data_IF_042976469702
#
_entry.id   IF_042976469702
#
_cell.length_a   1.000
_cell.length_b   1.000
_cell.length_c   1.000
_cell.angle_alpha   90.00
_cell.angle_beta   90.00
_cell.angle_gamma   90.00
#
_symmetry.space_group_name_H-M   'P 1'
#
loop_
_entity.id
_entity.type
_entity.pdbx_description
1 polymer ?
#
# COMPACT_ATOMS: atom_id res chain seq x y z
N UNK A 1 8.43 -33.15 39.77
CA UNK A 1 9.37 -32.17 39.24
C UNK A 1 8.64 -31.05 38.17
N UNK A 2 7.92 -30.12 38.54
CA UNK A 2 7.13 -28.98 37.34
C UNK A 2 8.32 -28.47 36.86
N UNK A 3 9.14 -28.02 35.89
CA UNK A 3 9.61 -27.17 35.22
C UNK A 3 9.12 -25.87 35.00
N UNK A 4 8.79 -24.72 35.94
CA UNK A 4 8.74 -23.89 35.17
C UNK A 4 9.62 -22.96 34.10
N UNK A 5 9.13 -23.13 32.83
CA UNK A 5 9.71 -21.89 32.01
C UNK A 5 9.55 -20.58 31.68
N UNK A 6 10.51 -19.95 32.39
CA UNK A 6 10.65 -18.53 32.67
C UNK A 6 11.23 -17.91 31.17
N UNK A 7 9.94 -17.18 30.66
CA UNK A 7 9.89 -16.73 29.83
C UNK A 7 11.05 -15.57 30.12
N UNK A 8 12.10 -15.27 29.93
CA UNK A 8 13.28 -13.75 29.92
C UNK A 8 12.42 -12.93 28.74
N UNK A 9 12.07 -12.35 28.90
CA UNK A 9 11.51 -11.31 28.13
C UNK A 9 12.65 -10.20 28.07
N UNK A 10 13.56 -10.10 27.28
CA UNK A 10 14.56 -8.78 26.57
C UNK A 10 13.67 -7.66 26.60
N UNK A 11 14.01 -7.04 26.78
CA UNK A 11 13.38 -5.66 26.65
C UNK A 11 14.98 -5.03 26.44
N UNK A 12 15.00 -4.97 24.97
CA UNK A 12 16.36 -4.01 24.35
C UNK A 12 15.83 -3.09 24.23
N UNK A 13 16.46 -2.04 25.45
CA UNK A 13 16.04 -0.45 24.96
C UNK A 13 16.33 -0.02 23.80
N UNK A 14 16.14 0.15 22.66
CA UNK A 14 16.49 0.83 21.74
C UNK A 14 16.84 2.45 22.12
N UNK A 15 18.08 2.50 22.24
CA UNK A 15 18.42 3.55 22.55
C UNK A 15 18.46 4.64 21.39
N UNK A 16 17.66 5.88 21.73
CA UNK A 16 17.84 6.50 20.16
C UNK A 16 19.01 6.91 19.61
N UNK A 17 19.31 6.68 18.46
CA UNK A 17 20.60 6.88 18.06
C UNK A 17 20.40 8.18 17.21
N UNK A 18 21.94 8.70 17.85
CA UNK A 18 22.12 10.19 17.51
C UNK A 18 23.12 9.94 16.56
N UNK A 19 22.94 10.51 15.03
CA UNK A 19 23.88 10.63 14.30
C UNK A 19 24.68 12.13 14.10
N UNK A 20 25.81 12.35 13.65
CA UNK A 20 26.20 13.50 12.94
C UNK A 20 25.47 13.56 11.83
N UNK A 21 24.94 14.92 11.70
CA UNK A 21 24.25 15.52 10.26
C UNK A 21 24.93 17.07 10.38
N UNK A 22 24.91 16.95 9.32
CA UNK A 22 24.85 18.48 8.52
C UNK A 22 23.40 19.08 8.82
N UNK A 23 23.24 20.22 9.76
CA UNK A 23 22.23 21.19 9.58
C UNK A 23 22.12 22.29 9.05
N UNK A 24 20.79 22.58 8.30
CA UNK A 24 20.97 23.73 7.67
C UNK A 24 20.09 24.47 7.92
N UNK A 25 20.41 25.64 9.02
CA UNK A 25 19.30 26.70 9.00
C UNK A 25 19.35 27.97 8.16
N UNK A 26 18.16 28.16 7.78
CA UNK A 26 18.08 29.29 6.84
C UNK A 26 16.52 30.15 6.87
N UNK A 27 17.10 31.38 6.95
CA UNK A 27 16.40 32.45 7.48
C UNK A 27 16.32 33.37 6.42
N UNK A 28 15.08 33.11 5.70
CA UNK A 28 14.91 34.45 4.85
C UNK A 28 13.87 35.84 5.31
N UNK A 29 13.57 36.87 4.22
CA UNK A 29 13.20 38.37 4.79
C UNK A 29 11.05 38.71 5.21
N UNK A 30 10.70 37.42 4.06
CA UNK A 30 9.73 37.32 3.42
C UNK A 30 8.56 37.29 4.55
N UNK A 31 8.70 37.58 5.61
CA UNK A 31 7.72 37.68 6.61
C UNK A 31 6.77 39.00 6.83
N UNK A 32 5.67 39.61 7.25
CA UNK A 32 5.00 40.47 6.77
C UNK A 32 4.65 40.48 5.85
N UNK A 33 5.14 40.25 4.59
CA UNK A 33 4.64 40.10 2.82
C UNK A 33 4.67 41.68 2.72
N UNK A 34 6.09 42.30 2.75
CA UNK A 34 5.88 43.98 2.44
C UNK A 34 5.77 44.45 1.22
N UNK A 35 4.80 44.97 0.25
CA UNK A 35 4.59 45.62 -0.87
C UNK A 35 5.34 47.06 -0.95
N UNK A 36 5.99 47.55 -0.45
CA UNK A 36 7.05 48.80 -0.01
C UNK A 36 7.83 48.40 0.51
N UNK A 37 9.04 49.19 0.26
CA UNK A 37 9.87 49.35 0.90
C UNK A 37 9.86 49.75 2.76
N UNK A 38 10.08 48.83 3.58
CA UNK A 38 9.84 48.84 4.84
C UNK A 38 11.54 49.32 5.35
N UNK A 39 11.44 50.25 6.62
CA UNK A 39 12.36 50.98 7.48
C UNK A 39 12.29 50.17 8.69
N UNK A 40 13.09 49.12 8.91
CA UNK A 40 13.69 49.00 10.36
C UNK A 40 14.32 50.14 11.48
N UNK A 41 13.81 49.31 12.98
CA UNK A 41 14.58 50.20 13.67
C UNK A 41 14.06 52.28 13.83
N UNK A 42 12.60 52.09 12.84
CA UNK A 42 12.70 53.64 13.09
C UNK A 42 11.17 53.16 14.75
N UNK A 43 10.84 54.44 15.26
CA UNK A 43 10.08 54.22 16.15
C UNK A 43 8.40 53.58 15.55
N UNK A 44 8.39 54.12 14.56
CA UNK A 44 7.06 53.43 13.55
C UNK A 44 6.93 52.13 13.45
N UNK A 45 7.99 51.31 13.13
CA UNK A 45 7.70 49.73 13.01
C UNK A 45 8.05 49.05 13.57
N UNK A 46 7.43 47.89 13.65
CA UNK A 46 7.64 46.75 14.69
C UNK A 46 8.46 45.95 14.05
N UNK A 47 9.84 45.44 14.38
CA UNK A 47 11.06 44.65 13.22
C UNK A 47 10.47 43.66 13.62
N UNK A 48 9.55 42.95 15.04
CA UNK A 48 8.87 41.67 14.88
C UNK A 48 8.61 40.59 13.85
N UNK A 49 8.02 41.94 12.92
CA UNK A 49 6.66 41.12 11.65
C UNK A 49 7.50 41.20 10.37
N UNK A 50 8.81 41.69 10.74
CA UNK A 50 9.34 41.54 9.38
C UNK A 50 10.99 40.60 9.62
N UNK A 51 11.45 40.54 10.52
CA UNK A 51 12.66 39.74 11.05
C UNK A 51 12.32 38.69 11.22
N UNK A 52 12.96 37.62 11.12
CA UNK A 52 13.15 36.25 11.15
C UNK A 52 12.89 36.37 12.91
N UNK A 53 11.91 34.83 13.16
CA UNK A 53 11.51 34.32 14.69
C UNK A 53 13.47 34.20 15.06
N UNK A 54 13.33 34.91 16.15
CA UNK A 54 14.59 35.34 17.31
C UNK A 54 16.14 36.45 16.91
N UNK A 55 15.23 36.68 16.11
CA UNK A 55 16.33 37.88 15.38
C UNK A 55 15.77 39.05 16.07
N UNK A 56 17.07 40.10 16.57
CA UNK A 56 16.73 41.49 17.66
C UNK A 56 17.67 42.52 16.37
N UNK A 57 16.90 43.68 16.64
CA UNK A 57 17.49 44.84 16.28
C UNK A 57 18.35 45.66 17.56
N UNK A 58 19.02 46.24 17.57
CA UNK A 58 19.39 46.95 18.74
C UNK A 58 19.72 48.32 18.84
N UNK A 59 18.92 48.88 18.05
CA UNK A 59 18.77 50.39 18.00
C UNK A 59 17.43 50.69 19.36
N UNK A 60 16.71 50.29 19.58
CA UNK A 60 15.53 50.18 19.60
C UNK A 60 15.67 50.40 21.15
N UNK A 61 16.89 49.32 21.99
CA UNK A 61 17.24 49.86 23.40
C UNK A 61 17.36 50.89 24.00
N UNK A 62 18.03 51.76 23.43
CA UNK A 62 18.67 53.03 23.72
C UNK A 62 17.86 54.07 22.93
N UNK A 63 16.77 54.67 22.51
CA UNK A 63 15.82 55.33 22.61
C UNK A 63 16.37 56.84 21.44
N UNK A 64 16.86 56.10 20.70
CA UNK A 64 17.47 57.23 19.66
C UNK A 64 16.96 57.21 18.12
N UNK A 65 17.58 57.94 17.34
CA UNK A 65 17.32 58.32 16.09
C UNK A 65 18.21 57.96 15.45
N UNK A 66 17.60 56.74 14.60
CA UNK A 66 18.46 55.68 13.69
C UNK A 66 19.54 54.79 14.16
N UNK A 67 19.76 53.94 13.83
CA UNK A 67 19.82 53.44 11.65
C UNK A 67 18.69 52.72 11.42
N UNK A 68 18.34 52.82 9.69
CA UNK A 68 17.85 52.21 9.45
C UNK A 68 17.96 51.09 8.21
N UNK A 69 17.87 50.07 8.87
CA UNK A 69 17.38 49.01 7.79
C UNK A 69 16.52 48.94 6.88
N UNK A 70 16.39 48.61 5.72
CA UNK A 70 15.18 48.32 5.49
C UNK A 70 14.89 47.08 4.76
N UNK A 71 13.89 46.78 4.92
CA UNK A 71 13.22 45.48 3.58
C UNK A 71 12.94 46.13 2.79
N UNK A 72 13.55 45.47 1.65
CA UNK A 72 13.17 45.38 0.09
C UNK A 72 12.74 44.86 -0.55
N UNK A 73 11.10 44.67 -0.86
CA UNK A 73 10.77 43.83 -1.67
C UNK A 73 10.79 43.30 -3.16
N UNK A 74 11.49 44.89 -3.44
CA UNK A 74 12.10 44.82 -5.28
C UNK A 74 13.17 44.82 -5.78
N UNK A 75 14.58 44.43 -4.12
CA UNK A 75 15.43 44.81 -4.47
C UNK A 75 16.06 43.22 -4.59
N UNK A 76 15.09 42.23 -3.93
CA UNK A 76 15.63 40.66 -3.66
C UNK A 76 15.07 39.97 -4.70
N UNK A 77 14.85 38.22 -5.11
CA UNK A 77 15.11 37.59 -5.92
C UNK A 77 13.91 36.13 -5.83
N UNK A 78 13.32 35.73 -6.92
CA UNK A 78 12.28 34.86 -6.45
C UNK A 78 11.23 35.04 -5.62
N UNK A 79 10.68 36.27 -5.82
CA UNK A 79 9.74 36.64 -4.86
C UNK A 79 10.11 36.99 -3.19
N UNK A 80 11.25 36.82 -3.19
CA UNK A 80 11.53 36.62 -1.36
C UNK A 80 12.41 38.24 -1.34
N UNK A 81 11.67 39.16 -0.57
CA UNK A 81 12.46 40.83 -0.16
C UNK A 81 13.89 40.54 0.26
N UNK A 82 14.91 41.21 0.19
CA UNK A 82 15.81 41.69 0.62
C UNK A 82 16.05 42.53 1.72
N UNK A 83 16.65 42.62 2.55
CA UNK A 83 17.70 43.27 3.40
C UNK A 83 18.78 44.33 3.25
N UNK A 84 18.04 45.65 3.08
CA UNK A 84 19.56 46.56 2.81
C UNK A 84 20.06 47.09 4.00
N UNK A 85 21.26 47.22 4.05
CA UNK A 85 22.01 47.51 4.85
C UNK A 85 22.14 48.64 5.11
N UNK A 86 23.40 49.19 6.01
CA UNK A 86 23.70 50.69 6.35
C UNK A 86 24.10 51.92 5.31
N UNK A 87 24.10 52.74 4.96
CA UNK A 87 25.10 53.61 4.13
C UNK A 87 26.48 53.50 4.91
N UNK A 88 26.26 53.91 6.25
CA UNK A 88 28.02 53.26 6.68
C UNK A 88 27.47 53.21 8.43
N UNK A 89 28.41 52.57 8.92
CA UNK A 89 28.17 52.23 10.19
C UNK A 89 29.61 52.01 11.50
N UNK A 90 29.33 53.21 12.44
CA UNK A 90 30.29 53.41 12.94
C UNK A 90 29.68 52.93 14.50
N UNK A 91 28.90 52.05 15.10
CA UNK A 91 28.52 51.93 16.64
C UNK A 91 27.75 50.70 16.33
N UNK A 92 28.17 49.50 16.85
CA UNK A 92 27.76 48.58 17.04
C UNK A 92 26.29 48.18 17.96
N UNK A 93 26.66 48.51 18.94
CA UNK A 93 25.60 48.95 20.23
C UNK A 93 23.96 49.56 19.58
N UNK A 94 24.32 50.10 18.34
CA UNK A 94 23.17 50.41 17.78
C UNK A 94 22.38 50.11 16.75
N UNK A 95 24.05 49.46 15.38
CA UNK A 95 23.78 49.18 14.04
C UNK A 95 23.71 47.68 14.09
N UNK A 96 23.63 46.97 14.94
CA UNK A 96 23.50 45.50 14.45
C UNK A 96 22.16 44.88 14.85
N UNK A 97 21.82 43.52 13.99
CA UNK A 97 21.54 42.48 13.70
C UNK A 97 21.82 41.89 14.56
N UNK A 98 21.38 41.04 15.23
CA UNK A 98 21.39 39.93 16.56
C UNK A 98 20.92 39.09 15.97
N UNK A 99 21.31 37.69 16.16
CA UNK A 99 20.71 36.34 15.55
C UNK A 99 21.35 34.90 16.03
N UNK A 100 20.95 33.93 16.44
CA UNK A 100 21.27 32.88 17.24
C UNK A 100 21.70 31.85 16.26
N UNK A 101 23.08 31.56 16.26
CA UNK A 101 24.33 30.75 15.76
C UNK A 101 24.65 29.67 16.03
N UNK A 102 24.79 28.63 15.44
CA UNK A 102 25.57 27.40 16.07
C UNK A 102 27.11 27.59 15.58
N UNK A 103 27.73 26.72 16.41
CA UNK A 103 29.27 26.46 16.10
C UNK A 103 29.10 26.05 14.65
N UNK A 104 30.23 26.50 13.43
CA UNK A 104 29.94 25.76 12.09
C UNK A 104 29.93 27.19 11.20
N UNK A 105 29.54 27.31 10.05
CA UNK A 105 29.73 28.65 8.92
C UNK A 105 28.50 28.81 8.78
N UNK A 106 28.65 30.57 9.38
CA UNK A 106 27.56 31.25 8.90
C UNK A 106 27.78 31.99 7.40
N UNK A 107 26.65 32.58 6.78
CA UNK A 107 27.19 32.52 5.26
C UNK A 107 25.23 33.29 4.88
N UNK A 108 26.12 34.53 3.81
CA UNK A 108 24.95 35.68 3.72
C UNK A 108 25.10 35.81 1.71
N UNK A 109 23.67 35.44 1.44
CA UNK A 109 23.45 35.87 0.02
C UNK A 109 23.59 37.25 -0.15
N UNK A 110 24.96 37.34 -0.44
CA UNK A 110 25.31 39.24 -0.74
C UNK A 110 25.14 39.83 -2.02
N UNK A 111 25.00 40.80 -2.05
CA UNK A 111 24.60 41.79 -3.48
C UNK A 111 24.89 43.04 -3.46
N UNK A 112 25.83 43.93 -4.09
CA UNK A 112 26.12 45.33 -4.50
C UNK A 112 24.68 46.09 -4.73
N UNK A 113 24.57 47.28 -4.35
CA UNK A 113 23.48 47.85 -4.66
C UNK A 113 23.71 48.59 -5.82
N UNK A 114 22.60 48.27 -6.54
CA UNK A 114 22.60 48.69 -8.37
C UNK A 114 22.37 50.47 -8.03
N UNK A 115 21.45 50.95 -7.05
CA UNK A 115 21.36 52.44 -6.99
C UNK A 115 22.48 53.14 -6.16
N UNK A 116 23.69 53.08 -5.66
CA UNK A 116 24.48 53.62 -5.35
C UNK A 116 25.97 53.51 -5.87
N UNK A 117 27.11 54.72 -5.10
CA UNK A 117 28.39 54.19 -6.13
C UNK A 117 29.03 53.40 -5.71
N UNK A 118 28.51 52.80 -4.58
CA UNK A 118 29.57 52.06 -3.87
C UNK A 118 30.39 50.90 -4.70
N UNK A 119 31.55 50.35 -4.79
CA UNK A 119 31.58 49.51 -5.21
C UNK A 119 31.83 48.23 -4.28
N UNK A 120 31.52 47.88 -2.95
CA UNK A 120 31.83 47.42 -2.20
C UNK A 120 30.77 47.08 -1.03
N UNK A 121 31.01 45.96 -0.43
CA UNK A 121 29.91 45.50 0.37
C UNK A 121 30.54 45.20 1.69
N UNK A 122 30.40 45.43 2.87
CA UNK A 122 31.25 45.24 4.25
C UNK A 122 30.30 44.07 5.19
N UNK A 123 30.49 43.29 5.93
CA UNK A 123 30.16 42.66 6.99
C UNK A 123 30.58 42.76 7.85
N UNK A 124 30.84 43.65 9.14
CA UNK A 124 30.81 42.93 10.46
C UNK A 124 30.21 41.83 10.95
N UNK A 125 30.58 41.26 11.78
CA UNK A 125 30.23 40.07 12.95
C UNK A 125 30.85 40.81 14.11
N UNK A 126 30.19 40.44 14.99
CA UNK A 126 30.55 40.64 16.58
C UNK A 126 30.14 39.54 17.36
N UNK A 127 30.50 39.52 18.58
CA UNK A 127 29.75 38.23 19.70
C UNK A 127 29.20 39.47 20.51
N UNK A 128 27.99 38.63 20.92
CA UNK A 128 26.78 39.10 21.86
C UNK A 128 26.51 38.15 22.63
N UNK A 129 26.44 38.75 23.79
CA UNK A 129 25.96 37.94 25.03
C UNK A 129 24.46 38.48 25.41
N UNK A 130 23.26 37.53 25.87
CA UNK A 130 22.10 37.91 26.55
C UNK A 130 22.63 37.50 27.67
N UNK A 131 22.31 38.09 28.75
CA UNK A 131 22.05 38.08 30.04
C UNK A 131 20.17 38.48 31.02
N UNK A 132 19.68 37.52 31.31
CA UNK A 132 18.15 37.92 30.71
C UNK A 132 17.58 38.56 29.90
N UNK A 133 16.74 39.69 30.29
CA UNK A 133 16.99 40.55 28.75
C UNK A 133 17.41 41.83 28.46
N UNK A 134 18.52 41.83 29.06
CA UNK A 134 20.21 42.62 28.81
C UNK A 134 20.73 41.80 27.39
N UNK A 135 20.65 42.93 26.61
CA UNK A 135 22.09 42.22 25.20
C UNK A 135 23.46 43.15 25.45
N UNK A 136 24.17 42.63 25.23
CA UNK A 136 25.21 43.12 25.72
C UNK A 136 26.66 42.81 24.06
N UNK A 137 27.20 43.65 23.72
CA UNK A 137 28.02 43.79 22.55
C UNK A 137 29.59 43.27 22.68
N UNK A 138 29.67 42.54 22.41
CA UNK A 138 31.48 42.49 22.73
C UNK A 138 32.18 42.54 21.41
N UNK A 139 33.60 42.08 21.52
CA UNK A 139 34.65 42.04 20.90
C UNK A 139 34.01 42.09 19.42
N UNK A 140 34.64 42.47 18.23
CA UNK A 140 34.74 42.28 16.59
C UNK A 140 35.07 41.10 16.91
N UNK A 141 34.57 40.12 15.83
CA UNK A 141 34.57 38.94 15.44
C UNK A 141 35.71 38.97 14.10
N UNK A 142 35.07 39.68 13.05
CA UNK A 142 35.54 39.93 11.97
C UNK A 142 34.81 41.05 10.95
N UNK A 143 35.74 41.67 10.15
CA UNK A 143 34.74 42.98 9.06
C UNK A 143 35.65 42.15 8.17
N UNK A 144 34.89 42.00 7.13
CA UNK A 144 34.93 41.19 5.97
C UNK A 144 34.80 42.56 4.16
N UNK A 145 35.15 42.50 3.53
CA UNK A 145 35.10 43.67 2.77
C UNK A 145 34.91 42.52 1.33
N UNK A 146 34.07 42.99 0.69
CA UNK A 146 33.69 42.24 -0.62
C UNK A 146 33.20 42.83 -1.88
N UNK A 147 34.26 42.53 -2.75
CA UNK A 147 34.29 43.66 -4.30
C UNK A 147 33.80 43.14 -5.53
N UNK A 148 33.69 43.56 -6.71
CA UNK A 148 33.59 42.65 -8.09
C UNK A 148 35.19 42.00 -8.36
N UNK A 149 36.17 41.57 -7.66
CA UNK A 149 37.24 41.22 -7.27
C UNK A 149 37.40 40.62 -6.36
N UNK A 150 37.11 40.94 -5.34
CA UNK A 150 37.69 39.68 -3.79
C UNK A 150 37.02 38.47 -4.13
N UNK A 151 37.00 37.40 -3.40
CA UNK A 151 36.76 35.83 -3.42
C UNK A 151 36.22 35.35 -1.80
N UNK A 152 34.76 34.86 -2.59
CA UNK A 152 34.11 35.10 -4.00
C UNK A 152 33.84 36.56 -4.22
N UNK A 153 33.82 36.80 -5.55
CA UNK A 153 33.75 37.93 -6.09
C UNK A 153 31.85 38.38 -6.05
N UNK A 154 31.48 39.58 -5.63
CA UNK A 154 30.11 39.98 -5.55
C UNK A 154 29.94 41.24 -7.10
N UNK A 155 28.61 40.87 -7.10
CA UNK A 155 28.45 42.19 -8.05
C UNK A 155 26.66 42.70 -8.02
N UNK A 156 26.44 43.42 -9.03
CA UNK A 156 24.81 44.35 -8.93
C UNK A 156 24.30 43.42 -9.34
N UNK A 157 24.41 42.44 -10.33
CA UNK A 157 22.99 41.34 -10.68
C UNK A 157 22.32 40.32 -10.33
N UNK A 158 23.60 39.60 -9.47
CA UNK A 158 23.35 38.36 -8.75
C UNK A 158 23.66 38.48 -7.42
N UNK A 159 23.20 37.61 -6.39
CA UNK A 159 23.74 37.49 -4.85
C UNK A 159 24.72 36.68 -4.61
N UNK A 160 25.68 36.73 -4.14
CA UNK A 160 26.78 35.62 -4.11
C UNK A 160 26.83 35.11 -2.83
N UNK A 161 26.86 33.51 -2.79
CA UNK A 161 26.99 33.62 -1.36
C UNK A 161 28.36 33.60 -0.36
N UNK A 162 28.26 34.36 0.39
CA UNK A 162 29.52 34.74 1.33
C UNK A 162 29.81 33.88 2.61
N UNK A 163 30.95 33.61 3.19
CA UNK A 163 30.65 32.72 4.31
C UNK A 163 32.25 33.02 5.23
N UNK A 164 31.08 32.95 6.47
CA UNK A 164 32.32 32.94 7.99
C UNK A 164 32.06 31.71 8.69
N UNK A 165 33.36 31.16 9.19
CA UNK A 165 33.51 30.37 10.30
C UNK A 165 33.11 31.13 11.52
N UNK A 166 31.79 29.98 12.21
CA UNK A 166 31.78 30.81 13.59
C UNK A 166 32.05 29.78 14.64
N UNK A 167 32.84 29.91 15.48
CA UNK A 167 33.47 28.79 16.32
C UNK A 167 32.84 28.25 17.54
N UNK A 168 32.22 28.96 17.65
CA UNK A 168 30.91 28.60 19.31
C UNK A 168 29.50 28.88 19.27
N UNK A 169 28.64 28.22 19.53
CA UNK A 169 27.34 28.50 19.84
C UNK A 169 27.35 29.70 20.66
N UNK A 170 26.04 30.48 20.36
CA UNK A 170 25.45 31.88 20.75
C UNK A 170 24.63 32.40 19.86
N UNK A 171 25.17 34.13 20.32
CA UNK A 171 24.14 35.43 19.41
C UNK A 171 25.50 35.82 19.06
N UNK A 172 25.05 36.20 17.54
CA UNK A 172 26.08 36.36 16.45
C UNK A 172 25.76 38.21 16.42
N UNK A 173 26.13 39.32 16.35
CA UNK A 173 25.51 40.43 15.71
C UNK A 173 26.40 40.75 14.68
N UNK A 174 25.75 41.41 13.68
CA UNK A 174 26.25 41.66 11.92
C UNK A 174 25.81 42.72 11.91
N UNK A 175 26.38 43.79 11.20
CA UNK A 175 26.15 44.56 10.72
C UNK A 175 26.97 44.74 9.05
N UNK A 176 25.29 45.27 8.22
CA UNK A 176 25.52 45.14 6.82
C UNK A 176 25.99 46.59 6.33
N UNK A 177 26.86 46.90 5.47
CA UNK A 177 27.17 48.31 5.07
C UNK A 177 27.35 48.76 3.72
N UNK A 178 27.48 49.72 3.15
CA UNK A 178 27.32 50.46 1.56
C UNK A 178 26.16 49.81 1.31
N UNK A 179 25.31 50.10 1.87
CA UNK A 179 23.82 50.12 1.47
C UNK A 179 23.72 49.08 0.55
N UNK A 180 24.51 47.55 0.63
CA UNK A 180 24.29 45.98 -0.36
C UNK A 180 23.11 45.66 0.66
N UNK A 181 22.66 44.24 0.10
CA UNK A 181 21.72 43.86 0.21
C UNK A 181 21.83 42.07 0.74
N UNK A 182 21.00 41.77 1.72
CA UNK A 182 21.27 39.70 1.56
C UNK A 182 19.98 39.90 0.76
N UNK A 183 19.47 38.36 0.76
CA UNK A 183 18.34 37.86 0.32
C UNK A 183 18.03 37.01 1.55
N UNK A 184 19.13 35.92 1.79
CA UNK A 184 18.89 34.88 3.12
C UNK A 184 20.48 34.89 3.79
N UNK A 185 20.08 34.43 4.88
CA UNK A 185 21.24 33.97 5.90
C UNK A 185 20.90 32.61 6.50
N UNK A 186 22.08 32.02 5.98
CA UNK A 186 22.47 30.68 6.68
C UNK A 186 23.56 29.65 7.61
N UNK A 187 22.89 29.16 8.62
CA UNK A 187 23.56 28.75 9.26
C UNK A 187 24.24 27.13 9.27
N UNK A 188 24.91 26.80 8.96
CA UNK A 188 25.31 25.41 8.62
C UNK A 188 26.08 24.62 9.37
N UNK A 189 25.51 23.82 10.19
CA UNK A 189 26.59 23.23 11.54
C UNK A 189 26.36 21.35 11.44
N UNK A 190 27.23 21.24 12.03
CA UNK A 190 27.24 19.46 12.56
C UNK A 190 25.97 19.35 13.89
N UNK A 191 24.65 18.72 13.57
CA UNK A 191 23.96 18.85 14.58
C UNK A 191 24.14 17.10 14.40
N UNK A 192 23.08 16.38 15.74
CA UNK A 192 22.66 15.35 16.42
C UNK A 192 21.24 15.30 15.81
N UNK A 193 21.20 14.30 15.02
CA UNK A 193 19.97 14.20 14.80
C UNK A 193 19.41 13.12 15.44
N UNK A 194 18.08 13.12 16.06
CA UNK A 194 18.04 12.43 16.89
C UNK A 194 16.46 11.56 16.12
N UNK A 195 16.94 10.16 16.15
CA UNK A 195 16.17 9.47 15.91
C UNK A 195 15.32 8.36 16.53
N UNK A 196 14.13 8.23 16.26
CA UNK A 196 13.34 6.96 17.11
C UNK A 196 12.90 6.46 16.50
N UNK A 197 12.00 5.00 16.88
CA UNK A 197 11.32 3.91 16.38
C UNK A 197 10.07 3.80 16.52
N UNK A 198 8.64 3.50 15.37
CA UNK A 198 7.91 3.69 15.21
C UNK A 198 7.48 2.14 14.89
N UNK A 199 6.90 1.23 16.22
CA UNK A 199 6.07 0.13 16.29
C UNK A 199 5.08 -0.04 16.33
N UNK A 200 4.66 -1.51 16.27
CA UNK A 200 2.96 -1.74 15.86
C UNK A 200 2.78 -2.79 15.84
N UNK A 201 1.63 -3.38 15.38
CA UNK A 201 0.18 -4.60 14.15
C UNK A 201 -0.14 -3.70 13.10
N UNK A 202 0.22 -5.02 12.42
CA UNK A 202 -0.57 -4.98 11.20
C UNK A 202 -1.89 -5.72 11.79
N UNK A 203 -3.57 -6.45 11.13
CA UNK A 203 -3.97 -7.31 11.22
C UNK A 203 -5.12 -6.82 10.07
N UNK A 204 -5.91 -7.87 9.79
CA UNK A 204 -6.86 -7.78 8.63
C UNK A 204 -7.91 -7.37 9.62
N UNK A 205 -9.20 -7.19 8.67
CA UNK A 205 -10.56 -7.09 9.09
C UNK A 205 -11.47 -7.93 10.23
N UNK A 206 -10.89 -9.00 10.62
CA UNK A 206 -11.08 -9.78 11.05
C UNK A 206 -10.71 -9.91 12.23
N UNK A 207 -9.51 -8.98 12.47
CA UNK A 207 -8.50 -9.41 13.41
C UNK A 207 -6.99 -9.97 13.75
N UNK A 208 -7.17 -10.83 12.55
CA UNK A 208 -5.89 -11.90 12.02
C UNK A 208 -4.65 -10.77 11.84
N UNK A 209 -3.34 -11.39 12.61
CA UNK A 209 -2.00 -10.61 12.56
C UNK A 209 -2.02 -10.94 10.43
N UNK A 210 -1.41 -9.67 9.93
CA UNK A 210 -0.39 -9.61 8.31
C UNK A 210 0.60 -10.05 8.70
N UNK A 211 1.24 -10.72 8.93
CA UNK A 211 3.06 -10.86 8.36
C UNK A 211 2.74 -10.95 6.96
N UNK A 212 4.38 -10.14 6.57
CA UNK A 212 5.01 -9.79 5.45
C UNK A 212 4.33 -8.65 4.67
N UNK A 213 3.34 -7.81 5.57
CA UNK A 213 3.46 -6.31 5.17
C UNK A 213 4.40 -5.48 5.30
N UNK A 214 4.62 -4.66 4.12
CA UNK A 214 5.45 -3.29 3.94
C UNK A 214 4.85 -2.35 4.90
N UNK A 215 5.67 -1.90 5.81
CA UNK A 215 5.37 -0.73 6.75
C UNK A 215 6.64 0.54 6.29
N UNK A 216 6.50 1.67 5.91
CA UNK A 216 7.47 2.72 5.43
C UNK A 216 6.79 4.24 5.71
N UNK A 217 7.78 5.03 6.39
CA UNK A 217 7.33 6.07 7.06
C UNK A 217 8.25 6.79 6.99
N UNK A 218 8.66 8.56 6.34
CA UNK A 218 9.92 8.55 6.33
C UNK A 218 10.82 8.70 5.10
N UNK A 219 10.46 7.91 4.28
CA UNK A 219 11.57 7.14 3.73
C UNK A 219 12.35 5.71 4.21
N UNK A 220 12.13 5.41 5.40
CA UNK A 220 12.74 4.12 6.08
C UNK A 220 11.28 2.71 5.48
N UNK A 221 11.47 1.93 6.35
CA UNK A 221 10.55 0.78 6.39
C UNK A 221 11.04 -0.64 6.38
N UNK A 222 10.08 -1.00 6.90
CA UNK A 222 10.43 -2.58 7.54
C UNK A 222 9.29 -3.69 7.29
N UNK A 223 9.08 -5.18 7.39
CA UNK A 223 8.48 -5.54 6.66
C UNK A 223 7.69 -6.10 8.20
N UNK A 224 6.37 -6.52 8.46
CA UNK A 224 5.79 -7.35 9.69
C UNK A 224 6.08 -8.58 9.64
N UNK A 225 6.79 -9.29 10.83
CA UNK A 225 6.82 -10.46 11.33
C UNK A 225 5.67 -11.51 11.14
N UNK A 226 5.37 -12.74 11.25
CA UNK A 226 4.24 -13.55 11.05
C UNK A 226 3.31 -13.56 12.21
N UNK A 227 3.50 -12.77 13.02
CA UNK A 227 2.61 -12.32 14.55
C UNK A 227 2.05 -10.72 14.29
N UNK A 228 2.45 -10.27 12.52
CA UNK A 228 2.14 -8.97 12.48
C UNK A 228 2.57 -7.90 13.07
N UNK A 229 3.62 -7.93 13.57
CA UNK A 229 4.36 -6.88 14.38
C UNK A 229 5.42 -6.47 13.34
N UNK A 230 5.65 -5.03 13.40
CA UNK A 230 6.60 -4.31 12.60
C UNK A 230 7.43 -3.13 13.99
N UNK A 231 8.53 -2.56 13.25
CA UNK A 231 9.38 -1.94 14.25
C UNK A 231 10.20 -0.90 13.04
N UNK A 232 9.65 0.44 12.74
CA UNK A 232 10.75 0.98 11.82
C UNK A 232 11.77 1.99 12.35
N UNK A 233 13.16 1.61 12.14
CA UNK A 233 13.82 2.63 13.24
C UNK A 233 14.45 3.57 12.12
N UNK A 234 15.13 4.64 12.79
CA UNK A 234 15.72 5.90 12.32
C UNK A 234 14.60 6.94 11.63
N UNK A 235 13.51 7.15 12.55
CA UNK A 235 12.87 7.93 12.27
C UNK A 235 12.48 9.32 13.08
N UNK A 236 12.87 10.64 12.23
CA UNK A 236 12.87 11.35 13.22
C UNK A 236 11.58 11.94 13.68
N UNK A 237 11.90 13.29 14.57
CA UNK A 237 10.95 13.99 15.02
C UNK A 237 9.89 14.28 13.91
N UNK A 238 8.33 14.94 14.67
CA UNK A 238 7.68 15.18 13.74
C UNK A 238 6.61 14.80 13.43
N UNK A 239 5.36 14.77 12.52
CA UNK A 239 4.41 14.38 12.17
C UNK A 239 4.61 14.04 10.63
N UNK A 240 4.24 12.71 10.47
CA UNK A 240 4.64 11.54 9.42
C UNK A 240 3.59 11.17 8.78
N UNK A 241 3.13 10.47 7.25
CA UNK A 241 2.34 9.61 6.91
C UNK A 241 3.27 8.56 7.47
N UNK A 242 2.91 7.12 7.88
CA UNK A 242 2.99 6.06 8.04
C UNK A 242 2.10 5.31 6.77
N UNK A 243 2.31 4.44 5.77
CA UNK A 243 2.16 3.67 4.80
C UNK A 243 2.33 2.15 4.75
N UNK A 244 0.98 1.10 5.00
CA UNK A 244 1.21 -0.41 5.11
C UNK A 244 0.77 -0.41 3.41
N UNK A 245 1.27 -1.29 3.15
CA UNK A 245 0.77 -2.09 2.11
C UNK A 245 0.92 -3.84 1.89
N UNK A 246 0.36 -4.66 1.47
CA UNK A 246 0.73 -6.32 1.16
C UNK A 246 -0.32 -6.74 -0.12
N UNK A 247 0.63 -7.79 -0.97
CA UNK A 247 -0.46 -8.17 -2.02
C UNK A 247 -1.90 -8.82 -1.54
N UNK A 248 -2.59 -8.50 -2.67
CA UNK A 248 -3.73 -9.05 -2.02
C UNK A 248 -5.08 -8.21 -0.97
N UNK A 249 -4.23 -6.86 -0.34
CA UNK A 249 -4.69 -6.43 0.59
C UNK A 249 -5.29 -4.61 0.23
N UNK A 250 -5.82 -3.90 0.18
CA UNK A 250 -5.57 -2.54 0.09
C UNK A 250 -5.03 -1.76 0.56
N UNK A 251 -3.84 -1.21 0.02
CA UNK A 251 -2.90 0.10 0.83
C UNK A 251 -4.03 0.71 1.46
N UNK A 252 -3.26 0.92 3.01
CA UNK A 252 -4.10 2.19 3.77
C UNK A 252 -2.61 2.51 4.44
N UNK A 253 -2.93 4.18 4.90
CA UNK A 253 -2.03 5.01 5.60
C UNK A 253 -2.80 5.59 6.53
N UNK A 254 -1.65 5.94 7.34
CA UNK A 254 -2.00 7.27 8.78
C UNK A 254 -1.35 7.72 9.07
N UNK A 255 -1.63 9.04 10.07
CA UNK A 255 -0.62 9.88 10.12
C UNK A 255 -0.20 9.64 11.46
N UNK A 256 1.40 9.80 11.55
CA UNK A 256 1.49 9.39 13.01
C UNK A 256 2.63 10.77 13.62
N UNK A 257 2.78 10.77 14.77
CA UNK A 257 3.42 11.88 15.38
C UNK A 257 4.85 11.15 16.28
N UNK A 258 5.70 11.22 15.88
CA UNK A 258 7.19 11.16 16.84
C UNK A 258 7.18 12.13 17.69
N UNK A 259 7.54 12.82 19.02
CA UNK A 259 7.68 13.35 19.93
C UNK A 259 8.55 13.20 21.35
N UNK A 260 9.98 13.19 20.47
CA UNK A 260 10.93 12.95 22.14
C UNK A 260 11.22 12.19 22.19
N UNK A 261 10.52 10.42 21.45
CA UNK A 261 10.49 8.91 22.25
C UNK A 261 10.20 8.91 21.19
N UNK A 262 10.43 7.16 21.23
CA UNK A 262 9.97 5.56 20.51
C UNK A 262 7.74 6.10 20.52
N UNK A 263 7.90 5.75 19.44
CA UNK A 263 6.46 5.66 19.01
C UNK A 263 6.38 4.23 18.73
N UNK A 264 5.70 3.79 20.01
CA UNK A 264 4.64 2.33 19.97
C UNK A 264 3.13 2.05 20.29
N UNK A 265 2.89 0.60 19.51
CA UNK A 265 1.54 0.75 20.21
C UNK A 265 0.72 0.87 18.42
N UNK A 266 1.39 1.66 17.68
CA UNK A 266 0.59 1.57 16.04
C UNK A 266 0.33 0.44 15.80
N UNK A 267 -1.42 0.73 15.56
CA UNK A 267 -2.47 -0.38 15.21
C UNK A 267 -2.73 -0.13 13.82
N UNK A 268 -2.40 -0.75 12.93
CA UNK A 268 -3.50 -0.87 11.21
C UNK A 268 -3.71 -1.74 10.80
N UNK A 269 -4.84 -1.72 10.36
CA UNK A 269 -6.02 -2.98 10.01
C UNK A 269 -5.73 -2.65 8.21
N UNK A 270 -5.57 -3.50 7.61
CA UNK A 270 -5.24 -4.08 6.17
C UNK A 270 -6.60 -4.44 5.61
N UNK A 271 -7.41 -3.86 4.48
CA UNK A 271 -8.93 -4.57 4.34
C UNK A 271 -8.23 -5.84 3.19
N UNK A 272 -8.44 -7.08 3.11
CA UNK A 272 -8.20 -7.98 1.88
C UNK A 272 -9.27 -7.48 1.07
N UNK A 273 -8.71 -7.56 -0.07
CA UNK A 273 -9.09 -7.37 -1.90
C UNK A 273 -10.30 -8.32 -1.88
N UNK A 274 -11.20 -8.26 -2.28
CA UNK A 274 -12.75 -9.46 -2.74
C UNK A 274 -12.14 -9.52 -4.08
N UNK A 275 -12.18 -10.98 -4.21
CA UNK A 275 -11.81 -11.65 -5.77
C UNK A 275 -13.15 -12.62 -6.06
N UNK A 276 -13.34 -13.29 -7.56
CA UNK A 276 -14.34 -14.22 -7.23
C UNK A 276 -14.92 -14.59 -8.26
N UNK A 277 -16.10 -14.93 -8.53
CA UNK A 277 -16.84 -15.30 -10.04
C UNK A 277 -18.21 -15.89 -9.68
N UNK A 278 -19.09 -15.27 -10.77
CA UNK A 278 -21.06 -15.53 -10.03
C UNK A 278 -21.02 -15.65 -11.90
N UNK A 279 -22.40 -16.15 -11.99
CA UNK A 279 -23.31 -16.82 -13.14
C UNK A 279 -24.08 -18.29 -12.75
N UNK A 280 -24.23 -18.42 -14.02
CA UNK A 280 -25.28 -19.14 -14.20
C UNK A 280 -24.45 -21.31 -14.77
N UNK A 281 -24.75 -22.37 -14.02
CA UNK A 281 -24.59 -23.37 -14.80
C UNK A 281 -25.63 -23.97 -15.90
N UNK A 282 -24.97 -24.17 -16.68
CA UNK A 282 -25.76 -24.38 -18.34
C UNK A 282 -25.14 -26.20 -18.56
N UNK A 283 -26.02 -26.50 -19.24
CA UNK A 283 -26.11 -27.75 -19.96
C UNK A 283 -25.01 -27.34 -21.43
N UNK A 284 -24.99 -28.24 -21.95
CA UNK A 284 -24.16 -28.22 -23.13
C UNK A 284 -25.12 -28.05 -23.81
N UNK A 285 -26.41 -27.82 -24.24
CA UNK A 285 -27.21 -27.06 -25.06
C UNK A 285 -27.66 -25.62 -24.86
N UNK A 286 -27.26 -25.38 -23.69
CA UNK A 286 -27.42 -23.87 -23.34
C UNK A 286 -29.10 -23.52 -22.73
N UNK A 287 -29.67 -24.71 -22.91
CA UNK A 287 -31.59 -24.60 -23.14
C UNK A 287 -31.81 -25.01 -21.29
N UNK A 288 -31.31 -25.78 -20.59
CA UNK A 288 -31.39 -26.11 -19.16
C UNK A 288 -29.96 -25.65 -18.07
N UNK A 289 -30.58 -25.03 -17.32
CA UNK A 289 -30.11 -24.85 -16.05
C UNK A 289 -29.83 -25.97 -14.79
N UNK A 290 -28.10 -26.42 -14.50
CA UNK A 290 -27.49 -27.65 -13.94
C UNK A 290 -28.02 -27.57 -12.67
N UNK A 291 -28.87 -27.66 -12.01
CA UNK A 291 -29.01 -28.36 -10.46
C UNK A 291 -28.24 -29.42 -10.13
N UNK A 292 -28.00 -29.63 -8.73
CA UNK A 292 -27.31 -30.76 -8.13
C UNK A 292 -25.72 -31.27 -8.62
N UNK A 293 -24.79 -29.98 -9.03
CA UNK A 293 -23.80 -29.84 -9.53
C UNK A 293 -23.00 -29.24 -8.27
N UNK A 294 -21.90 -29.76 -8.02
CA UNK A 294 -20.60 -28.46 -7.26
C UNK A 294 -19.58 -27.91 -7.96
N UNK A 295 -19.40 -26.90 -7.76
CA UNK A 295 -18.12 -25.84 -8.40
C UNK A 295 -17.37 -25.60 -7.35
N UNK A 296 -16.38 -26.41 -7.73
CA UNK A 296 -15.05 -26.39 -7.03
C UNK A 296 -13.51 -25.10 -7.23
N UNK A 297 -13.62 -24.15 -6.74
CA UNK A 297 -12.16 -23.30 -7.18
C UNK A 297 -10.61 -23.87 -6.49
N UNK A 298 -9.87 -24.27 -7.27
CA UNK A 298 -8.58 -24.54 -6.03
C UNK A 298 -7.78 -24.43 -7.01
N UNK A 299 -6.33 -24.05 -6.41
CA UNK A 299 -4.77 -23.85 -7.59
C UNK A 299 -4.35 -24.86 -7.58
N UNK A 300 -3.42 -24.99 -7.89
CA UNK A 300 -2.62 -26.23 -8.31
C UNK A 300 -2.01 -27.27 -7.46
N UNK A 301 -1.97 -26.96 -5.93
CA UNK A 301 -1.43 -27.73 -5.27
C UNK A 301 -3.06 -28.42 -4.03
N UNK A 302 -3.54 -27.58 -4.73
CA UNK A 302 -5.12 -28.45 -3.88
C UNK A 302 -6.02 -27.52 -3.11
N UNK A 303 -5.38 -26.13 -2.68
CA UNK A 303 -5.83 -25.39 -1.91
C UNK A 303 -7.78 -24.96 -2.17
N UNK A 304 -8.26 -25.04 -1.38
CA UNK A 304 -9.77 -24.75 -2.23
C UNK A 304 -9.79 -23.19 -1.32
N UNK A 305 -10.21 -22.65 -2.79
CA UNK A 305 -10.62 -21.01 -2.31
C UNK A 305 -12.32 -20.70 -2.43
N UNK A 306 -12.82 -21.62 -2.54
CA UNK A 306 -13.82 -21.68 -2.31
C UNK A 306 -15.48 -22.79 -3.26
N UNK A 307 -16.40 -23.13 -2.76
CA UNK A 307 -17.12 -23.67 -3.19
C UNK A 307 -18.11 -23.31 -3.47
N UNK A 308 -19.30 -23.47 -4.55
CA UNK A 308 -20.88 -23.80 -4.41
C UNK A 308 -21.77 -24.85 -4.96
N UNK A 309 -22.46 -24.71 -4.64
CA UNK A 309 -23.59 -25.85 -5.23
C UNK A 309 -25.26 -25.38 -6.01
N UNK A 310 -25.26 -25.94 -6.90
CA UNK A 310 -26.32 -25.92 -7.69
C UNK A 310 -27.49 -26.47 -7.38
N UNK A 311 -28.76 -25.52 -6.96
CA UNK A 311 -30.21 -26.21 -6.82
C UNK A 311 -30.92 -25.99 -7.91
N UNK A 312 -32.47 -26.66 -7.72
CA UNK A 312 -33.00 -26.57 -8.54
C UNK A 312 -33.84 -25.12 -8.48
N UNK A 313 -33.89 -24.64 -7.12
CA UNK A 313 -34.00 -23.72 -6.72
C UNK A 313 -33.77 -22.36 -6.67
N UNK A 314 -31.84 -22.59 -6.98
CA UNK A 314 -31.30 -21.63 -7.15
C UNK A 314 -30.00 -22.22 -8.41
N UNK A 315 -29.89 -22.01 -9.54
CA UNK A 315 -28.96 -22.28 -10.52
C UNK A 315 -27.85 -21.62 -10.73
N UNK A 316 -28.10 -20.10 -9.85
CA UNK A 316 -26.90 -19.52 -10.18
C UNK A 316 -25.70 -19.71 -8.81
N UNK A 317 -24.83 -19.72 -9.10
CA UNK A 317 -23.51 -19.48 -8.44
C UNK A 317 -22.95 -18.50 -8.41
N UNK A 318 -22.19 -18.01 -6.59
CA UNK A 318 -21.49 -16.95 -6.45
C UNK A 318 -20.21 -17.45 -5.37
N UNK A 319 -19.00 -17.16 -6.21
CA UNK A 319 -17.69 -18.39 -4.75
C UNK A 319 -17.03 -15.98 -5.07
N UNK A 320 -16.61 -16.25 -3.69
CA UNK A 320 -15.75 -14.92 -3.32
C UNK A 320 -15.04 -15.46 -2.67
N UNK A 321 -13.73 -14.88 -2.49
CA UNK A 321 -12.28 -15.39 -1.81
C UNK A 321 -11.75 -13.88 -1.77
N UNK A 322 -11.13 -13.71 -0.48
CA UNK A 322 -10.46 -12.76 -0.18
C UNK A 322 -8.79 -12.56 0.07
N UNK A 323 -8.49 -11.70 -0.50
CA UNK A 323 -7.05 -11.36 -0.21
C UNK A 323 -5.97 -11.87 -1.81
N UNK A 324 -4.91 -12.63 -1.46
CA UNK A 324 -3.71 -13.05 -2.41
C UNK A 324 -4.52 -13.63 -3.45
N UNK A 325 -4.67 -13.48 -4.59
CA UNK A 325 -4.96 -14.72 -5.88
C UNK A 325 -4.40 -15.32 -6.87
N UNK A 326 -3.82 -16.33 -6.75
CA UNK A 326 -3.12 -17.33 -7.70
C UNK A 326 -3.13 -16.76 -9.05
N UNK A 327 -2.03 -16.65 -10.02
CA UNK A 327 -2.16 -16.09 -11.70
C UNK A 327 -2.47 -17.52 -12.25
N UNK A 328 -3.22 -18.65 -11.83
CA UNK A 328 -3.85 -19.85 -12.42
C UNK A 328 -4.76 -20.95 -11.22
N UNK A 329 -6.16 -20.64 -11.48
CA UNK A 329 -7.11 -21.69 -10.42
C UNK A 329 -7.59 -22.67 -11.39
N UNK A 330 -8.12 -23.66 -10.65
CA UNK A 330 -8.87 -24.93 -11.45
C UNK A 330 -10.01 -24.63 -10.89
N UNK A 331 -10.76 -24.46 -12.21
CA UNK A 331 -12.44 -24.61 -11.57
C UNK A 331 -13.04 -26.25 -12.00
N UNK A 332 -13.50 -26.80 -10.92
CA UNK A 332 -14.07 -28.46 -11.08
C UNK A 332 -15.45 -28.28 -10.81
N UNK A 333 -16.09 -29.01 -11.61
CA UNK A 333 -17.33 -29.00 -12.06
C UNK A 333 -17.78 -30.63 -11.86
N UNK A 334 -18.28 -30.68 -10.78
CA UNK A 334 -18.61 -32.25 -10.66
C UNK A 334 -20.60 -32.49 -10.24
N UNK A 335 -21.07 -33.67 -10.65
CA UNK A 335 -22.36 -34.17 -10.86
C UNK A 335 -22.88 -35.11 -11.29
N UNK A 336 -23.47 -36.47 -10.63
CA UNK A 336 -23.67 -37.66 -11.16
C UNK A 336 -24.19 -37.83 -12.11
N UNK A 337 -25.32 -36.82 -12.61
CA UNK A 337 -25.68 -36.42 -14.34
C UNK A 337 -25.64 -36.12 -15.29
N UNK A 338 -24.24 -35.00 -14.86
CA UNK A 338 -23.22 -34.66 -16.01
C UNK A 338 -21.58 -35.26 -16.08
N UNK A 339 -21.53 -35.08 -16.79
CA UNK A 339 -19.69 -35.15 -17.19
C UNK A 339 -19.00 -34.25 -16.57
N UNK A 340 -17.99 -34.83 -15.27
CA UNK A 340 -17.30 -33.63 -14.71
C UNK A 340 -16.12 -32.72 -15.37
N UNK A 341 -16.57 -31.81 -15.19
CA UNK A 341 -15.69 -30.49 -16.10
C UNK A 341 -14.65 -30.24 -15.64
N UNK A 342 -13.47 -29.60 -16.09
CA UNK A 342 -12.15 -28.79 -15.35
C UNK A 342 -12.18 -28.10 -16.23
N UNK A 343 -11.70 -26.45 -15.61
CA UNK A 343 -11.47 -24.97 -16.28
C UNK A 343 -10.33 -24.65 -16.08
N UNK A 344 -9.56 -23.91 -16.48
CA UNK A 344 -8.54 -23.27 -16.15
C UNK A 344 -9.12 -21.90 -16.27
N UNK A 345 -8.85 -21.25 -14.87
CA UNK A 345 -8.98 -19.67 -14.65
C UNK A 345 -7.97 -18.58 -14.37
N UNK A 346 -7.68 -18.11 -15.07
CA UNK A 346 -6.82 -16.82 -14.84
C UNK A 346 -7.21 -15.39 -14.33
N UNK A 347 -7.68 -15.28 -12.92
CA UNK A 347 -8.30 -14.40 -12.09
C UNK A 347 -6.88 -13.13 -12.48
N UNK A 348 -7.81 -11.98 -11.79
CA UNK A 348 -7.16 -10.79 -11.25
C UNK A 348 -7.44 -10.22 -9.89
N UNK A 349 -6.80 -10.11 -9.10
CA UNK A 349 -6.90 -9.80 -8.20
C UNK A 349 -8.19 -8.26 -7.85
N UNK A 350 -9.20 -8.64 -6.90
CA UNK A 350 -9.90 -7.34 -7.04
C UNK A 350 -11.20 -7.18 -7.82
N UNK A 351 -11.56 -8.64 -8.90
CA UNK A 351 -12.31 -8.60 -10.04
C UNK A 351 -13.24 -9.61 -9.19
N UNK A 352 -14.68 -9.64 -9.69
CA UNK A 352 -15.66 -10.45 -9.26
C UNK A 352 -16.17 -10.78 -10.93
N UNK A 353 -15.73 -12.07 -11.59
CA UNK A 353 -16.27 -11.91 -12.16
C UNK A 353 -17.43 -12.63 -13.02
N UNK A 354 -18.36 -11.77 -14.21
CA UNK A 354 -19.78 -12.76 -14.38
C UNK A 354 -19.82 -13.12 -15.58
N UNK A 355 -19.31 -15.41 -14.94
CA UNK A 355 -19.48 -15.92 -15.90
C UNK A 355 -20.35 -16.64 -16.18
N UNK A 356 -21.05 -17.76 -17.02
CA UNK A 356 -21.71 -18.73 -16.61
C UNK A 356 -20.76 -19.99 -17.58
N UNK A 357 -20.84 -21.04 -16.58
CA UNK A 357 -19.91 -22.22 -16.99
C UNK A 357 -21.23 -22.98 -17.27
N UNK A 358 -20.59 -24.02 -18.61
CA UNK A 358 -21.53 -24.89 -19.35
C UNK A 358 -20.90 -26.57 -19.04
N UNK A 359 -21.43 -27.45 -18.58
CA UNK A 359 -21.11 -28.78 -18.36
C UNK A 359 -21.78 -29.83 -18.91
N UNK A 360 -21.15 -30.96 -20.20
CA UNK A 360 -21.72 -31.76 -20.86
C UNK A 360 -22.41 -32.63 -20.34
N UNK A 361 -23.99 -32.70 -20.90
CA UNK A 361 -24.72 -34.05 -20.46
C UNK A 361 -24.09 -35.30 -20.91
N UNK A 362 -23.92 -35.89 -19.32
CA UNK A 362 -23.76 -37.45 -19.37
C UNK A 362 -24.60 -38.59 -20.02
N UNK A 363 -23.94 -39.09 -21.32
CA UNK A 363 -24.44 -39.89 -22.42
C UNK A 363 -24.19 -41.33 -21.35
N UNK A 364 -25.73 -41.91 -21.17
CA UNK A 364 -25.33 -43.23 -20.70
C UNK A 364 -24.91 -44.63 -21.36
N UNK A 365 -24.58 -45.56 -21.93
CA UNK A 365 -24.52 -46.69 -22.58
C UNK A 365 -24.87 -48.38 -22.20
N UNK A 366 -25.93 -48.15 -21.84
CA UNK A 366 -26.67 -49.65 -21.10
C UNK A 366 -26.12 -50.75 -22.18
N UNK A 367 -25.62 -51.66 -21.31
CA UNK A 367 -25.43 -53.46 -22.13
C UNK A 367 -26.09 -53.86 -21.44
N UNK A 368 -26.87 -55.07 -22.24
CA UNK A 368 -27.75 -56.12 -21.81
C UNK A 368 -27.22 -57.29 -22.42
N UNK A 369 -26.49 -58.31 -21.38
CA UNK A 369 -25.93 -59.69 -22.27
C UNK A 369 -27.35 -61.05 -22.06
N UNK A 370 -27.77 -61.16 -23.18
CA UNK A 370 -28.09 -62.48 -23.04
C UNK A 370 -27.61 -63.66 -23.33
N UNK A 371 -27.88 -64.48 -22.55
CA UNK A 371 -27.23 -66.25 -22.36
C UNK A 371 -28.65 -67.03 -22.41
N UNK A 372 -28.13 -67.92 -22.69
CA UNK A 372 -29.09 -69.17 -22.68
C UNK A 372 -29.00 -70.22 -21.74
N UNK A 373 -29.99 -71.30 -20.79
CA UNK A 373 -29.75 -71.88 -19.25
C UNK A 373 -28.77 -72.51 -19.52
N UNK A 374 -27.81 -72.61 -20.59
CA UNK A 374 -26.43 -73.29 -20.67
C UNK A 374 -25.14 -72.65 -20.80
N UNK A 375 -25.23 -70.77 -21.00
CA UNK A 375 -24.33 -70.04 -20.62
C UNK A 375 -24.14 -69.22 -22.01
N UNK A 376 -24.61 -69.94 -23.33
CA UNK A 376 -24.62 -69.62 -24.22
C UNK A 376 -25.46 -68.16 -24.84
N UNK A 377 -24.73 -67.18 -26.13
CA UNK A 377 -24.92 -65.99 -26.24
C UNK A 377 -25.90 -65.78 -27.16
N UNK A 378 -27.29 -65.30 -26.66
CA UNK A 378 -28.46 -65.38 -27.52
C UNK A 378 -28.27 -64.34 -28.57
N UNK A 379 -28.44 -64.20 -30.11
CA UNK A 379 -28.15 -63.54 -30.94
C UNK A 379 -30.13 -63.35 -31.39
N UNK A 380 -29.94 -62.33 -31.76
CA UNK A 380 -31.49 -62.11 -33.00
C UNK A 380 -32.27 -61.96 -32.08
N UNK A 381 -32.25 -61.26 -30.81
CA UNK A 381 -33.59 -60.74 -29.81
C UNK A 381 -33.92 -59.70 -29.91
N UNK A 382 -34.94 -59.02 -29.56
CA UNK A 382 -35.43 -57.62 -29.36
C UNK A 382 -35.48 -57.55 -27.95
N UNK A 383 -34.45 -56.48 -27.41
CA UNK A 383 -34.51 -56.29 -25.90
C UNK A 383 -34.74 -54.92 -25.78
N UNK A 384 -35.85 -54.47 -25.41
CA UNK A 384 -36.50 -52.98 -24.64
C UNK A 384 -36.34 -52.95 -23.03
N UNK A 385 -36.47 -51.56 -23.04
CA UNK A 385 -36.11 -50.93 -21.82
C UNK A 385 -37.24 -50.13 -21.41
N UNK A 386 -37.92 -50.08 -20.78
CA UNK A 386 -39.17 -49.20 -20.23
C UNK A 386 -39.22 -48.83 -18.85
N UNK A 387 -39.44 -47.07 -18.73
CA UNK A 387 -39.40 -46.82 -17.34
C UNK A 387 -40.83 -46.97 -16.71
N UNK A 388 -40.72 -47.81 -15.52
CA UNK A 388 -42.06 -48.09 -14.55
C UNK A 388 -42.96 -47.20 -14.56
N UNK A 389 -42.71 -45.71 -14.23
CA UNK A 389 -43.58 -44.53 -14.37
C UNK A 389 -44.02 -43.99 -15.17
N UNK A 390 -43.14 -43.89 -16.72
CA UNK A 390 -43.42 -43.72 -17.78
C UNK A 390 -43.31 -44.92 -19.04
N UNK A 391 -44.30 -45.02 -19.49
CA UNK A 391 -43.79 -45.96 -20.73
C UNK A 391 -43.80 -45.38 -21.85
N UNK A 392 -43.86 -44.40 -22.08
CA UNK A 392 -43.75 -42.89 -23.31
C UNK A 392 -42.33 -43.09 -23.08
N UNK A 393 -41.09 -43.38 -22.35
CA UNK A 393 -39.78 -43.66 -21.91
C UNK A 393 -39.58 -45.20 -22.19
N UNK A 394 -39.78 -45.93 -23.63
CA UNK A 394 -39.34 -46.96 -23.94
C UNK A 394 -38.19 -47.08 -24.83
N UNK A 395 -37.02 -47.32 -25.14
CA UNK A 395 -35.88 -47.95 -25.51
C UNK A 395 -35.54 -49.22 -26.15
N UNK A 396 -35.34 -49.34 -27.54
CA UNK A 396 -35.07 -51.09 -27.76
C UNK A 396 -33.48 -50.64 -28.30
N UNK A 397 -32.80 -51.88 -27.80
CA UNK A 397 -31.16 -52.09 -28.37
C UNK A 397 -31.29 -52.77 -29.11
N UNK A 398 -29.97 -52.83 -29.90
CA UNK A 398 -29.61 -53.50 -31.12
C UNK A 398 -28.42 -54.41 -30.64
N UNK A 399 -28.27 -55.81 -30.91
CA UNK A 399 -27.32 -56.63 -30.88
C UNK A 399 -25.75 -56.11 -31.55
N UNK A 400 -24.85 -55.78 -30.47
CA UNK A 400 -23.82 -55.36 -30.54
C UNK A 400 -22.99 -56.10 -31.47
N UNK A 401 -21.56 -55.64 -32.14
CA UNK A 401 -20.64 -57.02 -32.50
C UNK A 401 -20.42 -57.78 -31.67
N UNK A 402 -20.80 -57.75 -30.56
CA UNK A 402 -20.49 -58.96 -29.67
C UNK A 402 -21.45 -59.95 -29.28
N UNK A 403 -21.57 -61.20 -30.02
CA UNK A 403 -22.36 -61.70 -30.05
C UNK A 403 -23.45 -62.28 -28.64
N UNK A 404 -25.34 -61.91 -28.65
CA UNK A 404 -25.54 -62.19 -27.53
C UNK A 404 -25.96 -60.75 -26.81
N UNK A 405 -24.53 -59.46 -26.54
CA UNK A 405 -24.82 -58.42 -26.14
C UNK A 405 -25.72 -57.18 -26.64
N UNK A 406 -26.66 -56.78 -26.11
CA UNK A 406 -27.52 -55.58 -26.56
C UNK A 406 -26.84 -54.69 -26.41
N UNK A 407 -27.10 -53.34 -27.16
CA UNK A 407 -26.56 -52.13 -26.84
C UNK A 407 -27.56 -51.03 -27.20
N UNK A 408 -27.83 -49.58 -26.22
CA UNK A 408 -28.32 -48.53 -26.70
C UNK A 408 -27.36 -47.69 -27.27
N UNK A 409 -27.10 -47.71 -28.66
CA UNK A 409 -26.50 -46.51 -29.10
C UNK A 409 -27.20 -45.19 -30.18
N UNK A 410 -28.41 -45.15 -30.60
CA UNK A 410 -29.51 -44.36 -31.26
C UNK A 410 -29.78 -43.43 -30.62
N UNK A 411 -30.07 -42.50 -31.67
CA UNK A 411 -30.86 -41.05 -31.26
C UNK A 411 -32.26 -41.17 -30.78
N UNK A 412 -33.03 -40.66 -29.83
CA UNK A 412 -32.05 -39.85 -28.95
C UNK A 412 -31.02 -40.36 -27.66
N UNK A 413 -29.75 -39.83 -27.43
CA UNK A 413 -28.98 -40.25 -26.95
C UNK A 413 -29.86 -40.35 -25.59
N UNK A 414 -29.36 -42.16 -24.52
CA UNK A 414 -30.07 -42.23 -23.07
C UNK A 414 -28.93 -41.40 -22.19
N UNK A 415 -29.72 -39.96 -21.74
CA UNK A 415 -28.73 -38.96 -20.70
C UNK A 415 -29.04 -39.28 -19.10
N UNK A 416 -27.72 -39.16 -18.44
CA UNK A 416 -28.06 -39.88 -16.97
C UNK A 416 -29.05 -38.74 -16.46
N UNK A 417 -29.09 -37.46 -16.34
CA UNK A 417 -30.23 -36.48 -15.85
C UNK A 417 -31.97 -36.66 -16.15
N UNK A 418 -31.92 -37.80 -17.04
CA UNK A 418 -33.69 -38.15 -17.54
C UNK A 418 -33.64 -39.85 -16.94
N UNK A 419 -32.40 -40.40 -16.16
CA UNK A 419 -32.37 -41.90 -16.43
C UNK A 419 -31.82 -42.38 -15.05
N UNK A 420 -30.85 -41.39 -14.37
CA UNK A 420 -30.35 -42.16 -13.33
C UNK A 420 -31.38 -42.40 -11.97
N UNK A 421 -32.52 -41.58 -11.57
CA UNK A 421 -33.90 -41.50 -10.63
C UNK A 421 -34.74 -41.95 -10.86
N UNK A 422 -35.06 -42.86 -11.98
CA UNK A 422 -35.47 -44.04 -12.83
C UNK A 422 -35.68 -45.39 -12.53
N UNK A 423 -37.05 -46.14 -12.44
CA UNK A 423 -36.39 -47.59 -12.98
C UNK A 423 -37.12 -47.96 -13.87
N UNK A 424 -36.71 -49.08 -14.26
CA UNK A 424 -36.49 -50.02 -15.76
C UNK A 424 -37.11 -50.98 -15.56
N UNK A 425 -37.93 -51.58 -16.77
CA UNK A 425 -38.08 -53.10 -16.79
C UNK A 425 -37.59 -53.22 -18.26
N UNK A 426 -36.78 -54.27 -18.06
CA UNK A 426 -35.72 -55.35 -19.31
C UNK A 426 -37.37 -55.95 -19.72
N UNK A 427 -37.40 -55.98 -21.23
CA UNK A 427 -38.41 -56.88 -21.84
C UNK A 427 -37.43 -57.48 -22.88
N UNK A 428 -37.42 -58.85 -23.13
CA UNK A 428 -37.22 -59.74 -24.28
C UNK A 428 -37.85 -60.37 -25.02
N UNK A 429 -37.94 -60.25 -26.11
CA UNK A 429 -38.59 -61.27 -27.13
C UNK A 429 -37.62 -61.87 -28.39
N UNK A 430 -37.81 -63.09 -28.22
CA UNK A 430 -37.13 -63.82 -29.25
C UNK A 430 -38.01 -64.96 -29.68
N UNK A 431 -37.95 -66.27 -30.47
CA UNK A 431 -38.78 -66.79 -30.88
C UNK A 431 -38.66 -67.89 -30.22
N UNK A 432 -37.50 -68.45 -29.55
CA UNK A 432 -37.20 -69.27 -28.72
C UNK A 432 -37.46 -68.87 -27.26
N UNK A 433 -37.88 -68.09 -26.95
CA UNK A 433 -37.86 -67.29 -25.74
C UNK A 433 -39.10 -68.11 -24.81
N UNK A 434 -39.09 -68.81 -24.08
CA UNK A 434 -39.84 -69.40 -23.08
C UNK A 434 -40.08 -68.48 -21.73
N UNK A 435 -41.25 -67.98 -21.41
CA UNK A 435 -41.05 -66.90 -20.32
C UNK A 435 -40.78 -68.13 -19.18
N UNK A 436 -39.65 -66.68 -17.68
CA UNK A 436 -39.15 -67.52 -16.44
C UNK A 436 -40.18 -67.59 -15.60
N UNK A 437 -41.25 -68.66 -15.09
CA UNK A 437 -42.34 -68.23 -14.40
C UNK A 437 -42.36 -68.46 -12.95
N UNK A 438 -40.82 -68.23 -12.59
CA UNK A 438 -40.66 -67.67 -11.47
C UNK A 438 -40.34 -66.25 -10.80
N UNK A 439 -40.69 -65.92 -10.27
CA UNK A 439 -40.57 -63.94 -9.45
C UNK A 439 -38.86 -63.68 -9.78
N UNK A 440 -38.57 -62.61 -10.44
CA UNK A 440 -37.25 -62.57 -10.10
C UNK A 440 -37.09 -62.03 -9.10
N UNK A 441 -36.15 -62.62 -8.72
CA UNK A 441 -34.94 -62.34 -7.27
C UNK A 441 -34.12 -60.92 -7.70
N UNK A 442 -34.75 -60.05 -7.83
CA UNK A 442 -34.00 -58.62 -7.87
C UNK A 442 -33.13 -58.52 -6.72
N UNK A 443 -31.72 -58.92 -6.67
CA UNK A 443 -31.10 -58.85 -5.58
C UNK A 443 -30.37 -57.48 -5.66
N UNK A 444 -30.99 -56.32 -4.45
CA UNK A 444 -30.27 -54.93 -4.91
C UNK A 444 -28.70 -54.85 -4.75
N UNK A 445 -28.04 -54.62 -6.09
CA UNK A 445 -26.94 -54.12 -6.15
C UNK A 445 -27.09 -52.95 -5.69
N UNK A 446 -26.86 -52.25 -4.11
CA UNK A 446 -26.30 -51.33 -3.59
C UNK A 446 -24.80 -51.11 -4.20
N UNK A 447 -24.29 -50.66 -5.50
CA UNK A 447 -23.17 -49.98 -4.86
C UNK A 447 -23.07 -48.50 -4.71
N UNK A 448 -22.90 -48.96 -3.03
CA UNK A 448 -22.51 -48.24 -2.01
C UNK A 448 -21.32 -47.36 -2.61
N UNK A 449 -21.27 -46.45 -3.49
CA UNK A 449 -19.71 -46.02 -3.12
C UNK A 449 -19.52 -45.27 -1.79
N UNK A 450 -18.99 -45.81 -0.97
CA UNK A 450 -18.34 -45.02 0.27
C UNK A 450 -17.60 -44.24 -0.27
N UNK A 451 -18.25 -42.43 0.35
CA UNK A 451 -16.99 -41.68 0.51
C UNK A 451 -15.53 -41.80 1.46
N UNK A 452 -14.71 -41.49 1.16
CA UNK A 452 -13.76 -41.40 2.10
C UNK A 452 -14.33 -40.29 2.99
N UNK A 453 -14.27 -40.35 4.25
CA UNK A 453 -14.05 -39.09 5.26
C UNK A 453 -12.76 -38.59 5.32
#
# INVERSE_FOLDING_TARGET
>A
MRKFLLFLSIFVAFASISRAAEVTQKWTFDKGNPTSQISLGSSYTDESQYLPDGWFMMARKMNQSKPYYYISPDMGQDGLPALKGLSSSNNPSKDAIVLPVKAGKLSFNLKLNEQTFQTKATIDLYNVTQSGDTWTFGSKIISKEFTESSEPAINRANFTLVSFDVATDGYIGFILQNNSYILDVRNVYEGTETTYTVSGTVVDDEGNPVGDAKVAVQGKSAQTAADGTFSVAEVGEGESTLTVSKEGYSATSQTVTVSGADLTGVNVVLNPIVSGVKGRLMDDNLDNLVAAATITIADGDGNVYGTAQTTASDPNYEITFNGAVPSSLKVTIESDYYSNSTITWNPVVGQIYQRNFVINRKKLNPVVALKDAAGNPVSGATVTLTAKDDASDTRTFSESSTKGSYAYTSLPYFYAHKALDKEYVVSVAHSDYKPYTSEPVVSPVRTRMSRPL
#
